data_IF_889147750842
#
_entry.id   IF_889147750842
#
_cell.length_a   1.000
_cell.length_b   1.000
_cell.length_c   1.000
_cell.angle_alpha   90.00
_cell.angle_beta   90.00
_cell.angle_gamma   90.00
#
_symmetry.space_group_name_H-M   'P 1'
#
loop_
_entity.id
_entity.type
_entity.pdbx_description
1 polymer ?
#
# COMPACT_ATOMS: atom_id res chain seq x y z
N UNK A 1 41.64 36.05 62.04
CA UNK A 1 42.85 36.83 60.99
C UNK A 1 43.77 35.65 60.56
N UNK A 2 43.17 35.54 59.11
CA UNK A 2 44.25 35.07 57.53
C UNK A 2 43.06 35.11 56.26
N UNK A 3 44.06 36.19 55.64
CA UNK A 3 43.50 36.32 54.21
C UNK A 3 43.64 35.41 53.23
N UNK A 4 43.09 35.28 51.89
CA UNK A 4 43.74 34.87 50.79
C UNK A 4 44.72 33.54 50.72
N UNK A 5 44.10 32.80 49.10
CA UNK A 5 44.75 33.27 48.03
C UNK A 5 44.24 31.19 47.18
N UNK A 6 43.14 31.62 46.20
CA UNK A 6 42.99 32.03 44.99
C UNK A 6 43.62 31.20 44.19
N UNK A 7 43.18 30.63 43.50
CA UNK A 7 43.11 30.19 41.86
C UNK A 7 42.04 29.20 41.20
N UNK A 8 40.91 29.74 40.83
CA UNK A 8 40.89 29.81 38.98
C UNK A 8 40.72 27.84 38.42
N UNK A 9 39.49 27.80 37.70
CA UNK A 9 39.05 28.78 36.65
C UNK A 9 38.48 27.64 35.85
N UNK A 10 36.70 27.61 35.25
CA UNK A 10 36.19 27.58 33.91
C UNK A 10 34.89 26.62 34.08
N UNK A 11 33.69 26.56 33.72
CA UNK A 11 33.09 27.37 32.62
C UNK A 11 32.09 26.69 32.60
N UNK A 12 30.86 28.40 32.31
CA UNK A 12 29.52 28.25 31.71
C UNK A 12 28.44 27.07 31.78
N UNK A 13 26.77 27.35 32.38
CA UNK A 13 26.36 28.44 31.85
C UNK A 13 25.09 28.21 32.02
N UNK A 14 23.62 28.66 33.05
CA UNK A 14 22.34 29.83 32.49
C UNK A 14 21.37 29.24 31.89
N UNK A 15 20.97 30.10 32.44
CA UNK A 15 18.83 29.75 32.28
C UNK A 15 18.18 29.31 33.23
N UNK A 16 17.64 29.40 34.13
CA UNK A 16 16.37 30.70 34.01
C UNK A 16 15.07 30.20 33.50
N UNK A 17 14.42 29.65 34.60
CA UNK A 17 12.67 29.82 34.17
C UNK A 17 12.28 28.57 34.21
N UNK A 18 11.22 27.83 34.53
CA UNK A 18 9.60 28.36 34.10
C UNK A 18 9.03 27.90 35.46
N UNK A 19 7.70 28.89 35.41
CA UNK A 19 6.82 28.65 36.31
C UNK A 19 5.62 27.99 35.82
N UNK A 20 4.43 27.65 36.47
CA UNK A 20 3.38 27.21 35.85
C UNK A 20 2.45 28.06 34.42
N UNK A 21 1.66 27.11 33.80
CA UNK A 21 0.41 27.06 33.55
C UNK A 21 -0.31 25.97 32.65
N UNK A 22 -1.38 25.53 33.75
CA UNK A 22 -2.33 24.71 32.96
C UNK A 22 -3.37 25.02 31.73
N UNK A 23 -3.43 23.82 30.86
CA UNK A 23 -4.78 24.38 30.02
C UNK A 23 -5.32 22.95 30.30
N UNK A 24 -6.89 23.56 29.88
CA UNK A 24 -7.89 22.72 30.03
C UNK A 24 -8.23 21.43 28.93
N UNK A 25 -8.18 20.59 29.07
CA UNK A 25 -9.10 18.93 28.37
C UNK A 25 -10.13 19.55 27.58
N UNK A 26 -10.20 19.99 26.41
CA UNK A 26 -11.73 19.62 25.77
C UNK A 26 -11.77 18.50 24.76
N UNK A 27 -12.56 17.74 24.74
CA UNK A 27 -12.91 16.89 24.06
C UNK A 27 -13.24 16.61 22.43
N UNK A 28 -12.04 16.82 21.40
CA UNK A 28 -12.29 17.16 20.07
C UNK A 28 -13.44 16.25 19.63
N UNK A 29 -14.97 15.97 19.56
CA UNK A 29 -15.25 15.77 18.64
C UNK A 29 -14.97 15.56 16.80
N UNK A 30 -14.36 14.53 16.46
CA UNK A 30 -13.80 14.50 15.07
C UNK A 30 -15.12 14.98 14.60
N UNK A 31 -15.96 16.00 13.99
CA UNK A 31 -16.41 15.91 13.08
C UNK A 31 -15.94 15.60 11.46
N UNK A 32 -16.08 14.49 11.06
CA UNK A 32 -15.89 14.07 9.61
C UNK A 32 -16.37 14.92 8.43
N UNK A 33 -15.58 16.35 7.49
CA UNK A 33 -15.44 17.32 7.00
C UNK A 33 -15.58 16.67 5.99
N UNK A 34 -16.93 16.41 4.79
CA UNK A 34 -16.90 16.21 3.66
C UNK A 34 -16.07 17.39 2.93
N UNK A 35 -14.76 17.36 2.60
CA UNK A 35 -14.31 18.50 2.02
C UNK A 35 -14.62 18.51 0.34
N UNK A 36 -14.90 19.40 -0.53
CA UNK A 36 -15.43 19.55 -1.49
C UNK A 36 -14.73 20.74 -1.63
N UNK A 37 -13.26 20.25 -2.46
CA UNK A 37 -11.98 20.79 -2.84
C UNK A 37 -11.86 21.46 -4.10
N UNK A 38 -12.19 22.54 -4.33
CA UNK A 38 -12.27 23.48 -5.88
C UNK A 38 -11.15 23.39 -6.26
N UNK A 39 -10.20 23.65 -7.04
CA UNK A 39 -9.06 23.80 -7.70
C UNK A 39 -8.46 22.56 -7.61
N UNK A 40 -7.74 21.68 -8.46
CA UNK A 40 -5.70 22.06 -8.61
C UNK A 40 -5.58 20.10 -8.34
N UNK A 41 -6.02 19.54 -7.50
CA UNK A 41 -5.83 18.05 -7.53
C UNK A 41 -6.57 17.04 -8.11
N UNK A 42 -5.63 16.28 -9.19
CA UNK A 42 -6.46 15.40 -9.98
C UNK A 42 -6.50 14.58 -8.91
N UNK A 43 -7.96 14.35 -8.61
CA UNK A 43 -8.26 13.35 -7.42
C UNK A 43 -8.01 11.59 -8.61
N UNK A 44 -7.74 10.80 -7.79
CA UNK A 44 -7.59 9.61 -8.16
C UNK A 44 -8.14 8.50 -7.44
N UNK A 45 -9.14 7.89 -7.86
CA UNK A 45 -10.01 7.10 -6.79
C UNK A 45 -9.28 5.84 -7.14
N UNK A 46 -9.08 5.07 -6.25
CA UNK A 46 -8.48 3.95 -5.44
C UNK A 46 -9.38 2.68 -5.69
N UNK A 47 -9.65 1.60 -6.54
CA UNK A 47 -10.37 0.74 -6.09
C UNK A 47 -9.38 -0.66 -5.99
N UNK A 48 -9.89 -0.83 -4.77
CA UNK A 48 -9.06 -2.18 -3.58
C UNK A 48 -10.09 -3.82 -4.49
N UNK A 49 -9.10 -4.08 -5.63
CA UNK A 49 -9.84 -4.97 -6.37
C UNK A 49 -9.37 -6.57 -6.96
N UNK A 50 -8.65 -7.12 -5.65
CA UNK A 50 -7.99 -7.96 -4.96
C UNK A 50 -7.16 -7.86 -4.20
N UNK A 51 -6.80 -9.71 -4.22
CA UNK A 51 -5.53 -10.52 -3.39
C UNK A 51 -5.19 -11.38 -3.99
N UNK A 52 -3.56 -11.53 -4.11
CA UNK A 52 -3.05 -12.24 -4.66
C UNK A 52 -2.12 -12.83 -3.21
N UNK A 53 -2.40 -14.57 -3.07
CA UNK A 53 -1.22 -15.01 -1.75
C UNK A 53 -0.68 -16.00 -2.56
N UNK A 54 0.74 -16.15 -2.39
CA UNK A 54 1.69 -17.10 -2.48
C UNK A 54 2.34 -17.63 -1.13
N UNK A 55 2.12 -19.07 -0.55
CA UNK A 55 2.25 -19.14 0.86
C UNK A 55 2.88 -20.55 0.51
N UNK A 56 4.12 -20.73 1.29
CA UNK A 56 4.67 -21.78 1.42
C UNK A 56 4.46 -22.65 2.62
N UNK A 57 3.77 -22.84 3.20
CA UNK A 57 3.16 -23.54 4.50
C UNK A 57 2.87 -24.87 3.83
N UNK A 58 3.80 -25.85 3.98
CA UNK A 58 3.43 -27.36 4.04
C UNK A 58 3.33 -27.66 2.61
N UNK A 59 3.93 -26.45 1.71
CA UNK A 59 4.30 -26.46 0.38
C UNK A 59 3.58 -25.19 -0.19
N UNK A 60 4.28 -25.13 -1.70
CA UNK A 60 3.68 -23.96 -2.74
C UNK A 60 2.34 -24.25 -3.08
N UNK A 61 1.37 -22.77 -2.60
CA UNK A 61 0.23 -22.96 -3.13
C UNK A 61 -0.50 -21.28 -3.35
N UNK A 62 -1.17 -21.21 -4.53
CA UNK A 62 -1.07 -19.96 -5.29
C UNK A 62 -2.66 -19.72 -4.64
N UNK A 63 -2.99 -18.34 -4.31
CA UNK A 63 -4.77 -18.08 -4.33
C UNK A 63 -4.51 -16.54 -4.92
N UNK A 64 -5.79 -16.22 -5.60
CA UNK A 64 -6.40 -15.50 -6.20
C UNK A 64 -7.47 -14.92 -6.15
N UNK A 65 -8.19 -13.93 -5.95
CA UNK A 65 -9.20 -13.58 -5.08
C UNK A 65 -9.71 -12.07 -6.02
N UNK A 66 -10.37 -11.94 -6.87
CA UNK A 66 -10.92 -10.25 -7.74
C UNK A 66 -12.16 -9.77 -7.23
N UNK A 67 -12.03 -8.57 -7.28
CA UNK A 67 -13.36 -8.04 -6.75
C UNK A 67 -14.08 -7.06 -8.14
N UNK A 68 -15.14 -7.35 -8.86
CA UNK A 68 -15.38 -6.71 -9.94
C UNK A 68 -16.15 -5.10 -9.37
N UNK A 69 -16.57 -4.43 -10.11
CA UNK A 69 -17.14 -2.77 -10.00
C UNK A 69 -17.92 -2.62 -10.91
N UNK A 70 -19.07 -2.43 -10.05
CA UNK A 70 -19.97 -1.14 -11.01
C UNK A 70 -19.91 0.07 -10.68
N UNK A 71 -19.02 1.30 -10.86
CA UNK A 71 -18.86 3.23 -11.13
C UNK A 71 -19.63 3.59 -11.33
N UNK A 72 -19.98 4.57 -10.69
CA UNK A 72 -20.89 5.60 -11.60
C UNK A 72 -19.52 7.04 -11.72
N UNK A 73 -19.71 6.99 -13.49
CA UNK A 73 -18.92 7.58 -14.32
C UNK A 73 -18.77 9.46 -13.58
N UNK A 74 -17.82 9.42 -13.84
CA UNK A 74 -17.26 11.33 -13.07
C UNK A 74 -16.64 11.83 -14.10
N UNK A 75 -16.94 12.71 -15.08
CA UNK A 75 -16.02 13.29 -16.63
C UNK A 75 -14.63 13.50 -16.23
N UNK A 76 -13.21 12.78 -16.36
CA UNK A 76 -12.11 13.30 -16.20
C UNK A 76 -11.64 12.86 -14.88
N UNK A 77 -12.87 11.92 -13.90
CA UNK A 77 -12.01 11.26 -12.72
C UNK A 77 -10.99 10.24 -13.54
N UNK A 78 -10.42 9.87 -12.48
CA UNK A 78 -9.12 8.94 -12.80
C UNK A 78 -9.08 7.96 -12.00
N UNK A 79 -8.37 6.44 -12.13
CA UNK A 79 -8.59 5.38 -10.86
C UNK A 79 -7.39 4.49 -11.26
N UNK A 80 -7.56 4.33 -10.02
CA UNK A 80 -6.27 3.39 -9.64
C UNK A 80 -7.11 1.87 -9.40
N UNK A 81 -6.79 0.70 -10.19
CA UNK A 81 -6.46 -0.54 -9.42
C UNK A 81 -5.79 -0.48 -8.85
N UNK A 82 -5.96 -1.21 -7.30
CA UNK A 82 -4.95 -2.03 -6.68
C UNK A 82 -4.87 -3.08 -5.91
N UNK A 83 -3.88 -4.29 -6.25
CA UNK A 83 -4.57 -5.96 -5.96
C UNK A 83 -3.67 -5.59 -4.64
N UNK A 84 -3.86 -6.41 -3.77
CA UNK A 84 -2.81 -6.27 -2.57
C UNK A 84 -2.15 -8.09 -2.46
N UNK A 85 -0.92 -7.86 -2.57
CA UNK A 85 0.15 -8.89 -2.56
C UNK A 85 0.22 -9.11 -1.13
N UNK A 86 0.45 -11.17 -0.95
CA UNK A 86 1.38 -11.21 0.04
C UNK A 86 1.76 -12.71 -0.30
N UNK A 87 3.52 -12.85 0.09
CA UNK A 87 4.15 -14.35 -0.14
C UNK A 87 4.84 -14.34 1.60
N UNK A 88 4.08 -15.44 1.55
CA UNK A 88 4.75 -16.42 3.14
C UNK A 88 5.38 -17.37 3.10
N UNK A 89 6.87 -16.98 3.47
CA UNK A 89 7.98 -17.81 2.98
C UNK A 89 8.22 -18.66 4.62
N UNK A 90 8.61 -19.87 4.50
CA UNK A 90 8.52 -20.81 5.72
C UNK A 90 9.54 -21.53 6.08
N UNK A 91 10.26 -21.92 4.72
CA UNK A 91 11.89 -22.53 4.42
C UNK A 91 11.33 -23.82 3.91
N UNK A 92 9.74 -24.19 4.20
CA UNK A 92 9.43 -25.27 4.01
C UNK A 92 9.93 -25.67 2.15
N UNK A 93 10.13 -24.76 1.20
CA UNK A 93 10.54 -24.72 -0.33
C UNK A 93 11.56 -24.16 -0.62
N UNK A 94 12.37 -24.45 -1.17
CA UNK A 94 13.58 -24.00 -2.00
C UNK A 94 13.35 -23.45 -3.13
N UNK A 95 14.44 -22.27 -3.36
CA UNK A 95 15.04 -22.06 -5.19
C UNK A 95 13.68 -22.37 -5.71
N UNK A 96 12.87 -21.98 -5.41
CA UNK A 96 11.44 -21.33 -5.96
C UNK A 96 11.56 -20.03 -6.60
N UNK A 97 10.42 -19.74 -7.30
CA UNK A 97 10.47 -18.18 -7.75
C UNK A 97 8.41 -17.75 -7.64
N UNK A 98 8.65 -17.05 -6.77
CA UNK A 98 7.16 -16.42 -6.55
C UNK A 98 6.84 -15.26 -7.45
N UNK A 99 5.43 -15.16 -8.28
CA UNK A 99 5.95 -13.97 -9.52
C UNK A 99 3.84 -13.95 -9.33
N UNK A 100 3.70 -12.17 -9.30
CA UNK A 100 2.58 -12.19 -9.22
C UNK A 100 2.38 -11.28 -10.60
N UNK A 101 1.06 -10.92 -11.01
CA UNK A 101 0.80 -9.94 -12.29
C UNK A 101 -0.18 -9.53 -11.81
N UNK A 102 -0.23 -8.41 -12.37
CA UNK A 102 -1.65 -7.47 -12.95
C UNK A 102 -1.65 -7.14 -14.74
N UNK A 103 -2.75 -7.74 -15.18
CA UNK A 103 -2.57 -7.47 -16.63
C UNK A 103 -4.21 -6.78 -17.30
N UNK A 104 -4.05 -6.20 -18.43
CA UNK A 104 -4.79 -6.19 -18.99
C UNK A 104 -5.82 -7.50 -19.89
N UNK A 105 -7.24 -6.79 -20.64
CA UNK A 105 -7.75 -7.92 -20.95
C UNK A 105 -6.65 -9.04 -22.39
N UNK A 106 -5.77 -7.85 -23.09
CA UNK A 106 -5.05 -8.75 -24.13
C UNK A 106 -4.22 -9.57 -23.56
N UNK A 107 -3.75 -9.61 -22.06
CA UNK A 107 -2.57 -10.07 -21.45
C UNK A 107 -1.72 -9.79 -21.23
N UNK A 108 -1.54 -8.47 -21.74
CA UNK A 108 -0.66 -7.24 -21.72
C UNK A 108 -0.16 -7.00 -19.70
N UNK A 109 1.04 -7.69 -19.24
CA UNK A 109 1.31 -7.24 -18.44
C UNK A 109 1.23 -5.72 -17.91
N UNK A 110 0.39 -4.96 -17.12
CA UNK A 110 0.67 -3.79 -16.79
C UNK A 110 1.40 -3.28 -15.21
N UNK A 111 1.66 -4.15 -14.50
CA UNK A 111 2.19 -4.46 -13.44
C UNK A 111 2.42 -5.69 -12.89
N UNK A 112 3.76 -6.22 -12.00
CA UNK A 112 4.13 -7.11 -11.90
C UNK A 112 5.23 -7.33 -10.31
N UNK A 113 5.15 -8.48 -9.67
CA UNK A 113 6.50 -8.35 -8.47
C UNK A 113 6.89 -10.00 -9.30
N UNK A 114 8.00 -10.01 -8.88
CA UNK A 114 8.91 -11.53 -8.77
C UNK A 114 9.39 -11.79 -7.32
N UNK A 115 9.67 -12.60 -6.79
CA UNK A 115 10.31 -13.07 -5.52
C UNK A 115 11.54 -14.12 -5.86
N UNK A 116 12.62 -14.23 -5.40
CA UNK A 116 13.35 -15.35 -5.82
C UNK A 116 13.40 -15.68 -4.01
N UNK A 117 12.95 -16.93 -4.00
CA UNK A 117 13.17 -17.67 -2.41
C UNK A 117 14.84 -18.04 -2.38
N UNK A 118 15.41 -17.64 -2.19
CA UNK A 118 17.29 -18.11 -1.56
C UNK A 118 17.68 -18.89 -0.11
N UNK A 119 17.97 -20.27 -0.20
CA UNK A 119 18.28 -20.72 0.59
C UNK A 119 18.57 -19.97 2.08
N UNK A 120 17.67 -20.23 3.12
CA UNK A 120 18.33 -19.94 4.38
C UNK A 120 17.53 -18.50 4.48
N UNK A 121 17.12 -17.45 3.56
CA UNK A 121 16.49 -16.13 3.98
C UNK A 121 15.14 -16.71 4.12
N UNK A 122 14.69 -14.75 4.80
CA UNK A 122 13.00 -14.91 4.63
C UNK A 122 12.67 -13.93 3.46
N UNK A 123 12.30 -14.31 2.61
CA UNK A 123 12.00 -13.39 1.73
C UNK A 123 10.06 -12.97 1.41
N UNK A 124 9.42 -13.06 2.86
CA UNK A 124 8.96 -13.01 3.18
C UNK A 124 8.22 -11.30 2.49
N UNK A 125 7.06 -11.35 1.77
CA UNK A 125 6.55 -9.96 1.40
C UNK A 125 5.32 -9.52 1.40
N UNK A 126 5.00 -8.09 1.48
CA UNK A 126 3.65 -7.57 1.19
C UNK A 126 3.68 -6.22 0.38
N UNK A 127 2.90 -6.57 -0.59
CA UNK A 127 2.79 -5.33 -1.25
C UNK A 127 1.78 -4.70 -2.17
N UNK A 128 1.95 -4.02 -3.27
CA UNK A 128 0.63 -4.23 -4.26
C UNK A 128 1.12 -4.11 -5.66
N UNK A 129 0.62 -4.59 -6.87
CA UNK A 129 0.34 -4.14 -8.06
C UNK A 129 -0.63 -3.15 -7.97
N UNK A 130 -0.46 -1.78 -8.72
CA UNK A 130 -1.61 -1.03 -9.19
C UNK A 130 -1.27 -0.75 -10.75
N UNK A 131 -2.15 0.01 -11.32
CA UNK A 131 -2.61 0.14 -12.57
C UNK A 131 -3.63 1.58 -12.71
N UNK A 132 -3.06 2.79 -13.43
CA UNK A 132 -4.15 3.53 -13.43
C UNK A 132 -4.64 3.93 -14.61
N UNK A 133 -6.05 4.17 -14.54
CA UNK A 133 -6.65 4.50 -15.98
C UNK A 133 -7.44 5.43 -15.99
N UNK A 134 -8.02 5.57 -16.96
CA UNK A 134 -8.89 6.95 -17.00
C UNK A 134 -10.47 5.98 -18.10
N UNK A 135 -11.84 6.80 -17.91
CA UNK A 135 -12.80 6.07 -18.58
C UNK A 135 -12.92 6.93 -19.08
N UNK A 136 -13.30 7.02 -20.53
CA UNK A 136 -13.59 8.22 -21.93
C UNK A 136 -15.31 8.04 -21.91
N UNK A 137 -16.25 7.33 -21.42
CA UNK A 137 -17.53 7.40 -20.89
C UNK A 137 -17.96 6.72 -19.63
N UNK A 138 -19.41 6.94 -19.78
CA UNK A 138 -20.38 6.16 -19.05
C UNK A 138 -20.79 4.76 -19.24
N UNK A 139 -20.49 4.21 -20.20
CA UNK A 139 -20.53 2.78 -20.59
C UNK A 139 -19.23 2.19 -21.20
N UNK A 140 -18.19 2.83 -20.57
CA UNK A 140 -17.11 2.25 -20.49
C UNK A 140 -16.91 1.22 -20.13
N UNK A 141 -16.16 -0.66 -19.93
CA UNK A 141 -16.08 -1.74 -19.78
C UNK A 141 -14.12 -1.70 -19.63
N UNK A 142 -14.04 -2.12 -18.37
CA UNK A 142 -12.28 -2.29 -18.42
C UNK A 142 -12.55 -3.74 -17.95
N UNK A 143 -11.75 -4.21 -18.39
CA UNK A 143 -11.56 -6.01 -17.78
C UNK A 143 -9.64 -6.21 -17.73
N UNK A 144 -9.36 -6.89 -16.45
CA UNK A 144 -7.69 -6.98 -15.99
C UNK A 144 -8.56 -7.99 -15.39
N UNK A 145 -7.01 -9.21 -16.06
CA UNK A 145 -7.01 -10.38 -14.92
C UNK A 145 -5.40 -9.66 -13.87
N UNK A 146 -6.10 -10.51 -12.30
CA UNK A 146 -4.77 -11.11 -11.41
C UNK A 146 -4.32 -12.30 -11.83
N UNK A 147 -3.31 -12.72 -11.05
CA UNK A 147 -2.72 -14.39 -11.51
C UNK A 147 -1.34 -14.34 -10.70
N UNK A 148 -1.21 -15.23 -9.56
CA UNK A 148 0.11 -15.45 -9.24
C UNK A 148 0.87 -17.04 -9.08
N UNK A 149 1.67 -16.85 -9.48
CA UNK A 149 2.18 -18.55 -9.75
C UNK A 149 3.37 -18.75 -8.84
N UNK A 150 4.05 -20.08 -7.88
CA UNK A 150 4.94 -20.32 -7.66
C UNK A 150 5.13 -21.95 -7.54
N UNK A 151 6.52 -22.18 -7.82
CA UNK A 151 6.53 -23.52 -8.23
C UNK A 151 5.81 -24.36 -9.35
N UNK A 152 5.03 -25.29 -8.78
CA UNK A 152 4.15 -25.70 -10.17
C UNK A 152 2.69 -25.23 -9.88
N UNK A 153 2.28 -23.97 -9.06
CA UNK A 153 1.05 -23.86 -8.81
C UNK A 153 0.86 -22.65 -9.24
N UNK A 154 -0.41 -22.12 -9.70
CA UNK A 154 -0.92 -21.35 -10.28
C UNK A 154 -2.11 -20.55 -10.09
N UNK A 155 -3.09 -19.24 -9.62
CA UNK A 155 -4.06 -18.98 -9.71
C UNK A 155 -4.22 -17.70 -10.31
N UNK A 156 -5.51 -17.37 -11.12
CA UNK A 156 -5.71 -16.07 -11.72
C UNK A 156 -7.24 -16.00 -11.63
N UNK A 157 -7.35 -14.63 -11.75
CA UNK A 157 -9.37 -14.32 -11.32
C UNK A 157 -9.22 -13.15 -12.43
N UNK A 158 -10.25 -12.30 -12.44
CA UNK A 158 -10.44 -11.37 -13.31
C UNK A 158 -11.13 -10.32 -12.87
N UNK A 159 -11.45 -8.97 -12.60
CA UNK A 159 -11.84 -7.75 -12.17
C UNK A 159 -12.37 -7.45 -13.48
N UNK A 160 -13.93 -7.32 -13.26
CA UNK A 160 -14.44 -6.06 -14.16
C UNK A 160 -15.00 -4.80 -13.62
N UNK A 161 -14.86 -3.84 -14.47
CA UNK A 161 -15.16 -2.27 -14.09
C UNK A 161 -16.07 -1.91 -14.81
N UNK A 162 -17.31 -2.04 -14.52
CA UNK A 162 -18.45 -1.13 -15.80
C UNK A 162 -18.70 0.08 -15.15
N UNK A 163 -18.53 0.98 -16.28
CA UNK A 163 -19.03 2.64 -15.63
C UNK A 163 -20.52 2.90 -16.13
N UNK A 164 -21.43 3.57 -15.11
CA UNK A 164 -22.35 3.91 -15.13
C UNK A 164 -23.12 5.41 -15.13
N UNK A 165 -24.09 6.23 -15.40
CA UNK A 165 -24.34 7.57 -15.56
C UNK A 165 -24.91 7.64 -14.30
#
# INVERSE_FOLDING_TARGET
MREMQRKSRSVLAVFAGLLLVGMLLVPAVSAESEQTDSIGVKSVQILNAGELTVDETGGMTCTADAKSFNVKYVRGLTYKIKVNCEYIETGDVWVQTARFFLKDASGRVLDSKEILDTPGGDESWRGTLEYTFRPNSANDVFNFEISCSGGSESASDVIDILFYE
#
